data_IF_119111728870
#
_entry.id   IF_119111728870
#
_cell.length_a   1.000
_cell.length_b   1.000
_cell.length_c   1.000
_cell.angle_alpha   90.00
_cell.angle_beta   90.00
_cell.angle_gamma   90.00
#
_symmetry.space_group_name_H-M   'P 1'
#
loop_
_entity.id
_entity.type
_entity.pdbx_description
1 polymer ?
#
# COMPACT_ATOMS: atom_id res chain seq x y z
N UNK A 1 -24.97 7.88 -12.05
CA UNK A 1 -23.80 8.52 -11.30
C UNK A 1 -23.62 9.73 -10.56
N UNK A 2 -24.32 10.67 -11.00
CA UNK A 2 -24.71 11.85 -10.59
C UNK A 2 -25.87 12.30 -9.72
N UNK A 3 -26.33 11.35 -9.51
CA UNK A 3 -27.89 11.47 -8.60
C UNK A 3 -27.63 11.00 -6.95
N UNK A 4 -26.65 10.55 -6.66
CA UNK A 4 -26.08 10.64 -5.13
C UNK A 4 -24.89 10.89 -4.86
N UNK A 5 -24.40 12.22 -3.83
CA UNK A 5 -23.60 12.68 -3.40
C UNK A 5 -22.97 11.73 -2.74
N UNK A 6 -21.67 11.67 -2.72
CA UNK A 6 -20.78 10.88 -1.79
C UNK A 6 -20.97 9.30 -2.09
N UNK A 7 -21.87 8.89 -3.00
CA UNK A 7 -21.67 7.78 -3.91
C UNK A 7 -20.95 6.84 -3.79
N UNK A 8 -19.84 6.88 -3.79
CA UNK A 8 -18.24 6.37 -4.33
C UNK A 8 -18.33 4.84 -4.64
N UNK A 9 -17.67 4.53 -5.91
CA UNK A 9 -17.37 2.73 -5.88
C UNK A 9 -16.66 2.42 -4.91
N UNK A 10 -16.49 1.25 -4.43
CA UNK A 10 -15.84 0.57 -3.61
C UNK A 10 -13.89 1.36 -4.62
N UNK A 11 -13.74 0.97 -5.90
CA UNK A 11 -12.71 1.22 -6.37
C UNK A 11 -12.12 2.97 -6.30
N UNK A 12 -13.05 3.71 -6.60
CA UNK A 12 -13.10 5.18 -6.48
C UNK A 12 -12.83 5.65 -4.78
N UNK A 13 -13.35 5.27 -3.93
CA UNK A 13 -12.74 4.51 -2.78
C UNK A 13 -11.47 4.35 -2.16
N UNK A 14 -10.96 3.33 -2.49
CA UNK A 14 -9.66 2.89 -2.34
C UNK A 14 -8.45 3.93 -3.27
N UNK A 15 -8.70 4.29 -4.09
CA UNK A 15 -8.14 5.19 -5.17
C UNK A 15 -7.75 6.17 -4.17
N UNK A 16 -8.86 7.08 -3.78
CA UNK A 16 -8.69 8.30 -2.54
C UNK A 16 -7.94 7.59 -1.68
N UNK A 17 -7.92 6.77 -0.74
CA UNK A 17 -7.52 5.63 0.31
C UNK A 17 -6.11 6.08 0.07
N UNK A 18 -5.86 4.93 -1.39
CA UNK A 18 -3.95 4.97 -1.51
C UNK A 18 -3.18 6.76 -2.12
N UNK A 19 -4.30 7.26 -2.50
CA UNK A 19 -3.42 8.52 -2.72
C UNK A 19 -3.23 9.24 -1.60
N UNK A 20 -4.20 8.96 -0.06
CA UNK A 20 -3.97 9.50 1.25
C UNK A 20 -2.63 8.70 2.09
N UNK A 21 -2.53 7.61 1.52
CA UNK A 21 -1.33 6.89 2.52
C UNK A 21 -0.19 7.40 1.46
N UNK A 22 -0.10 7.19 0.23
CA UNK A 22 1.30 7.91 -0.30
C UNK A 22 2.00 9.21 -0.26
N UNK A 23 0.28 10.14 -0.05
CA UNK A 23 0.49 11.71 0.60
C UNK A 23 1.35 11.44 2.65
N UNK A 24 0.86 11.01 2.73
CA UNK A 24 1.44 10.20 4.34
C UNK A 24 2.59 10.06 4.13
N UNK A 25 3.08 9.00 3.63
CA UNK A 25 4.57 8.62 3.24
C UNK A 25 5.29 9.68 2.82
N UNK A 26 4.94 10.52 1.76
CA UNK A 26 5.51 11.59 1.01
C UNK A 26 5.69 12.73 2.50
N UNK A 27 4.54 12.83 3.39
CA UNK A 27 4.79 13.82 4.15
C UNK A 27 5.91 13.40 5.41
N UNK A 28 6.06 12.07 5.50
CA UNK A 28 6.66 11.99 6.45
C UNK A 28 8.72 12.29 5.80
N UNK A 29 9.05 12.90 4.84
CA UNK A 29 9.94 13.54 4.52
C UNK A 29 10.60 14.80 4.66
N UNK A 30 9.40 15.47 5.88
CA UNK A 30 9.58 16.85 6.71
C UNK A 30 10.15 16.61 8.03
N UNK A 31 10.24 14.97 8.25
CA UNK A 31 10.17 14.74 9.73
C UNK A 31 11.84 14.55 10.30
N UNK A 32 12.68 14.69 9.04
CA UNK A 32 14.18 15.35 9.29
C UNK A 32 15.20 14.34 10.37
N UNK A 33 14.43 12.90 10.20
CA UNK A 33 14.76 11.83 10.90
C UNK A 33 16.41 11.28 10.19
N UNK A 34 17.42 11.04 11.31
CA UNK A 34 18.73 10.38 11.30
C UNK A 34 18.55 9.08 10.41
N UNK A 35 17.08 8.47 10.26
CA UNK A 35 16.76 6.94 9.63
C UNK A 35 16.02 7.37 8.31
N UNK A 36 15.84 8.51 7.83
CA UNK A 36 15.31 8.96 6.51
C UNK A 36 15.10 7.78 5.76
N UNK A 37 16.48 6.75 5.09
CA UNK A 37 15.86 5.99 3.86
C UNK A 37 15.56 5.10 3.99
N UNK A 38 15.36 4.27 5.20
CA UNK A 38 14.93 3.37 5.56
C UNK A 38 13.12 3.77 6.19
N UNK A 39 12.99 4.54 6.60
CA UNK A 39 11.33 5.06 7.26
C UNK A 39 10.91 5.15 5.74
N UNK A 40 11.52 6.05 4.28
CA UNK A 40 10.97 5.93 3.17
C UNK A 40 10.70 4.82 2.47
N UNK A 41 11.80 3.77 2.58
CA UNK A 41 11.98 2.50 1.94
C UNK A 41 10.76 1.42 2.63
N UNK A 42 10.63 1.18 3.30
CA UNK A 42 9.58 0.68 4.55
C UNK A 42 8.60 0.98 4.41
N UNK A 43 7.64 2.25 4.53
CA UNK A 43 6.52 2.97 4.18
C UNK A 43 6.16 2.86 2.66
N UNK A 44 7.04 3.20 1.59
CA UNK A 44 6.55 2.85 0.15
C UNK A 44 6.36 1.36 0.03
N UNK A 45 7.22 0.18 0.41
CA UNK A 45 6.88 -0.53 0.22
C UNK A 45 5.43 -1.44 1.06
N UNK A 46 5.01 -0.83 2.42
CA UNK A 46 3.97 -1.20 2.75
C UNK A 46 2.75 -0.04 2.04
N UNK A 47 3.21 0.86 1.57
CA UNK A 47 2.24 2.05 0.82
C UNK A 47 1.49 1.06 -0.53
N UNK A 48 2.41 0.06 -0.99
CA UNK A 48 2.16 -0.19 -2.36
C UNK A 48 0.78 -1.43 -1.77
N UNK A 49 0.86 -1.52 -0.79
CA UNK A 49 -0.14 -2.40 -0.57
C UNK A 49 -1.70 -1.88 -0.74
N UNK A 50 -1.88 -0.60 -0.36
CA UNK A 50 -2.81 0.13 -0.82
C UNK A 50 -3.15 0.01 -2.09
N UNK A 51 -2.30 0.10 -3.04
CA UNK A 51 -2.51 0.16 -4.41
C UNK A 51 -3.35 -1.10 -4.71
N UNK A 52 -2.24 -2.66 -4.12
CA UNK A 52 -2.64 -3.64 -4.73
C UNK A 52 -4.15 -3.97 -4.09
N UNK A 53 -4.47 -3.47 -3.21
CA UNK A 53 -6.13 -3.75 -2.59
C UNK A 53 -7.01 -2.81 -3.86
N UNK A 54 -6.57 -1.93 -4.28
CA UNK A 54 -7.58 -1.05 -5.56
C UNK A 54 -7.39 -2.12 -6.85
N UNK A 55 -6.36 -2.32 -7.00
CA UNK A 55 -6.27 -3.66 -8.06
C UNK A 55 -6.97 -5.02 -7.81
N UNK A 56 -5.83 -5.96 -7.00
CA UNK A 56 -6.52 -7.03 -6.80
C UNK A 56 -8.10 -6.90 -5.32
N UNK A 57 -7.90 -6.47 -4.63
CA UNK A 57 -8.29 -6.50 -3.22
C UNK A 57 -9.98 -6.01 -3.77
N UNK A 58 -10.42 -5.05 -4.21
CA UNK A 58 -11.84 -4.57 -4.56
C UNK A 58 -11.98 -5.27 -5.86
N UNK A 59 -10.95 -5.80 -6.90
CA UNK A 59 -11.75 -6.75 -8.31
C UNK A 59 -12.50 -7.76 -7.81
N UNK A 60 -11.48 -9.10 -7.11
CA UNK A 60 -12.01 -10.56 -6.12
C UNK A 60 -12.72 -10.42 -4.82
N UNK A 61 -12.76 -9.16 -4.24
CA UNK A 61 -13.66 -9.23 -2.64
C UNK A 61 -14.15 -8.60 -2.61
N UNK A 62 -14.72 -7.17 -3.33
CA UNK A 62 -15.28 -6.32 -3.09
C UNK A 62 -16.54 -6.08 -4.32
N UNK A 63 -17.63 -6.04 -4.23
CA UNK A 63 -18.32 -5.93 -5.96
C UNK A 63 -18.61 -4.20 -5.79
N UNK A 64 -18.32 -4.06 -7.50
CA UNK A 64 -18.06 -2.64 -7.46
C UNK A 64 -18.90 -2.55 -9.28
N UNK A 65 -19.50 -1.54 -9.67
CA UNK A 65 -20.27 -1.28 -10.79
C UNK A 65 -18.94 -1.51 -12.10
N UNK A 66 -17.76 -1.18 -11.78
CA UNK A 66 -16.40 -1.46 -12.37
C UNK A 66 -15.51 -2.67 -11.68
N UNK A 67 -16.14 -3.54 -10.80
CA UNK A 67 -15.87 -4.89 -11.02
C UNK A 67 -15.57 -5.61 -11.71
N UNK A 68 -14.69 -6.48 -12.43
CA UNK A 68 -14.73 -7.29 -13.66
C UNK A 68 -14.93 -9.32 -13.00
N UNK A 69 -14.21 -9.14 -12.10
CA UNK A 69 -14.47 -10.33 -11.10
C UNK A 69 -16.04 -10.41 -10.46
N UNK A 70 -16.90 -10.40 -10.88
CA UNK A 70 -18.39 -10.78 -10.83
C UNK A 70 -18.87 -11.47 -10.83
N UNK A 71 -17.55 -12.73 -9.89
CA UNK A 71 -17.94 -14.27 -10.26
C UNK A 71 -17.49 -15.25 -9.11
N UNK A 72 -17.47 -16.53 -8.35
CA UNK A 72 -17.39 -17.06 -7.31
C UNK A 72 -15.78 -16.75 -7.15
N UNK A 73 -15.68 -16.02 -5.31
CA UNK A 73 -14.63 -16.06 -4.84
C UNK A 73 -13.46 -16.95 -5.23
N UNK A 74 -12.27 -16.72 -6.14
CA UNK A 74 -11.54 -17.44 -6.11
C UNK A 74 -10.61 -17.90 -5.46
N UNK A 75 -10.41 -19.13 -4.63
CA UNK A 75 -9.52 -19.34 -3.40
C UNK A 75 -8.29 -18.54 -3.56
N UNK A 76 -7.81 -17.72 -2.19
CA UNK A 76 -6.84 -17.10 -2.68
C UNK A 76 -5.34 -17.84 -2.45
N UNK A 77 -5.15 -17.67 -3.87
CA UNK A 77 -3.71 -19.07 -3.70
C UNK A 77 -2.69 -19.24 -2.96
N UNK A 78 -2.30 -19.91 -2.52
CA UNK A 78 -1.50 -20.16 -1.25
C UNK A 78 -0.24 -19.44 -1.71
N UNK A 79 0.08 -19.57 -2.38
CA UNK A 79 1.64 -18.23 -2.96
C UNK A 79 1.20 -16.73 -2.22
N UNK A 80 0.47 -16.28 -2.50
CA UNK A 80 -0.34 -14.87 -2.11
C UNK A 80 -0.37 -14.46 -0.73
N UNK A 81 -0.22 -15.59 0.41
CA UNK A 81 0.32 -15.10 1.63
C UNK A 81 1.76 -14.97 1.88
N UNK A 82 2.49 -15.97 1.03
CA UNK A 82 3.80 -15.52 1.29
C UNK A 82 4.68 -14.24 1.00
N UNK A 83 3.74 -14.00 -0.47
CA UNK A 83 3.87 -12.53 -1.15
C UNK A 83 3.70 -11.17 0.10
N UNK A 84 2.63 -11.58 0.94
CA UNK A 84 2.17 -10.37 1.49
C UNK A 84 2.85 -10.65 3.23
N UNK A 85 3.39 -11.71 3.45
CA UNK A 85 4.61 -12.26 4.77
C UNK A 85 6.07 -11.55 4.53
N UNK A 86 6.40 -11.76 3.27
CA UNK A 86 7.35 -11.43 3.14
C UNK A 86 8.65 -10.07 3.03
N UNK A 87 7.69 -9.08 2.78
CA UNK A 87 8.28 -7.64 2.83
C UNK A 87 7.61 -7.37 4.20
N UNK A 88 6.50 -7.71 5.50
CA UNK A 88 7.10 -7.48 6.45
C UNK A 88 8.12 -8.14 7.08
N UNK A 89 8.22 -9.36 6.87
CA UNK A 89 9.63 -10.21 7.44
C UNK A 89 10.60 -9.14 6.84
N UNK A 90 10.94 -8.69 5.60
CA UNK A 90 12.08 -7.47 5.28
C UNK A 90 11.98 -6.06 6.26
N UNK A 91 10.96 -5.86 6.35
CA UNK A 91 10.64 -4.61 6.73
C UNK A 91 10.96 -4.78 8.11
N UNK A 92 11.27 -5.93 8.75
CA UNK A 92 11.64 -6.54 10.23
C UNK A 92 13.06 -6.53 10.46
N UNK A 93 13.54 -7.22 9.10
CA UNK A 93 14.45 -7.67 9.05
C UNK A 93 15.34 -6.39 9.17
N UNK A 94 15.11 -5.41 8.07
CA UNK A 94 16.07 -3.93 8.00
C UNK A 94 15.75 -2.80 9.00
N UNK A 95 14.41 -3.49 9.56
CA UNK A 95 14.52 -2.22 10.94
C UNK A 95 15.92 -2.41 11.80
N UNK A 96 16.19 -3.74 12.14
CA UNK A 96 17.70 -4.61 13.08
C UNK A 96 19.09 -3.82 12.34
N UNK A 97 19.04 -3.63 10.93
CA UNK A 97 20.17 -3.02 9.66
C UNK A 97 20.05 -1.57 9.67
N UNK A 98 19.77 -1.21 10.31
CA UNK A 98 18.98 0.36 10.12
C UNK A 98 20.05 1.30 10.73
N UNK A 99 21.25 1.41 10.93
CA UNK A 99 22.39 1.77 11.04
C UNK A 99 23.35 2.30 9.97
N UNK A 100 22.56 2.15 9.47
CA UNK A 100 23.85 2.71 7.56
C UNK A 100 24.10 3.95 7.55
N UNK A 101 25.14 3.75 8.03
CA UNK A 101 25.87 5.36 8.31
C UNK A 101 26.22 6.26 6.78
N UNK A 102 25.03 7.38 6.76
CA UNK A 102 25.01 7.95 4.99
C UNK A 102 26.20 8.56 5.05
N UNK A 103 26.86 8.50 3.88
CA UNK A 103 27.97 9.31 3.61
C UNK A 103 27.59 10.58 3.74
N UNK A 104 28.31 11.58 4.27
CA UNK A 104 28.50 13.08 4.35
C UNK A 104 28.80 13.70 2.56
N UNK A 105 27.54 14.10 2.38
CA UNK A 105 27.43 14.60 1.23
C UNK A 105 28.08 16.35 1.54
N UNK A 106 29.30 16.32 1.24
CA UNK A 106 30.00 17.61 1.24
C UNK A 106 29.33 18.23 0.33
#
# INVERSE_FOLDING_TARGET
>A
SWGRYWGWDPKETWALISICVYALILHLRFLGSHNWPFILASSSALGFYSVLMTYFGVNYYLSGLHSYAAGDPLPIPTFLYFLVAIPFILVILAYFKRHLSLPKLV
#
